data_IF_907217812589
#
_entry.id   IF_907217812589
#
_cell.length_a   1.000
_cell.length_b   1.000
_cell.length_c   1.000
_cell.angle_alpha   90.00
_cell.angle_beta   90.00
_cell.angle_gamma   90.00
#
_symmetry.space_group_name_H-M   'P 1'
#
loop_
_entity.id
_entity.type
_entity.pdbx_description
1 polymer ?
#
# COMPACT_ATOMS: atom_id res chain seq x y z
N UNK A 1 37.80 -32.64 -20.42
CA UNK A 1 36.86 -32.15 -21.58
C UNK A 1 35.74 -33.49 -21.44
N UNK A 2 35.80 -34.79 -22.08
CA UNK A 2 34.57 -35.55 -22.03
C UNK A 2 33.91 -35.77 -21.04
N UNK A 3 34.82 -35.94 -19.77
CA UNK A 3 33.99 -36.01 -18.04
C UNK A 3 32.76 -34.61 -18.34
N UNK A 4 33.24 -33.36 -18.34
CA UNK A 4 32.45 -32.55 -18.01
C UNK A 4 31.20 -33.10 -19.07
N UNK A 5 31.59 -33.10 -20.32
CA UNK A 5 29.97 -33.32 -21.17
C UNK A 5 29.70 -34.83 -21.24
N UNK A 6 29.87 -35.82 -20.30
CA UNK A 6 29.07 -36.82 -19.97
C UNK A 6 28.21 -36.20 -19.02
N UNK A 7 28.82 -35.72 -17.86
CA UNK A 7 28.01 -35.22 -17.10
C UNK A 7 26.67 -33.61 -17.18
N UNK A 8 26.99 -33.23 -18.47
CA UNK A 8 26.15 -32.09 -18.87
C UNK A 8 25.18 -33.01 -19.64
N UNK A 9 25.22 -34.03 -20.76
CA UNK A 9 24.34 -34.14 -21.31
C UNK A 9 23.56 -35.39 -20.78
N UNK A 10 24.25 -36.25 -19.87
CA UNK A 10 23.76 -36.69 -18.74
C UNK A 10 22.24 -35.95 -17.77
N UNK A 11 22.85 -34.63 -17.24
CA UNK A 11 21.88 -34.38 -16.23
C UNK A 11 20.77 -33.67 -16.97
N UNK A 12 20.94 -33.26 -18.21
CA UNK A 12 20.12 -32.55 -19.09
C UNK A 12 19.16 -33.49 -19.95
N UNK A 13 19.91 -34.41 -20.14
CA UNK A 13 19.01 -36.06 -20.64
C UNK A 13 17.70 -36.06 -19.06
N UNK A 14 18.56 -36.59 -18.02
CA UNK A 14 17.16 -36.87 -16.99
C UNK A 14 16.53 -35.61 -16.52
N UNK A 15 16.56 -34.60 -16.76
CA UNK A 15 15.90 -33.35 -16.85
C UNK A 15 14.76 -33.69 -17.66
N UNK A 16 14.96 -33.57 -19.43
CA UNK A 16 14.17 -34.03 -19.99
C UNK A 16 13.51 -35.04 -20.17
N UNK A 17 14.02 -36.00 -19.41
CA UNK A 17 12.70 -36.76 -18.59
C UNK A 17 11.89 -36.54 -17.96
N UNK A 18 12.09 -35.90 -16.97
CA UNK A 18 11.19 -35.64 -15.90
C UNK A 18 9.63 -34.68 -17.05
N UNK A 19 10.69 -33.82 -17.70
CA UNK A 19 9.43 -32.96 -18.50
C UNK A 19 8.68 -33.79 -19.44
N UNK A 20 9.32 -34.98 -20.30
CA UNK A 20 8.14 -35.36 -20.91
C UNK A 20 7.63 -36.80 -20.59
N UNK A 21 7.75 -36.87 -19.35
CA UNK A 21 6.99 -37.79 -18.51
C UNK A 21 5.59 -36.94 -17.69
N UNK A 22 6.13 -35.55 -17.30
CA UNK A 22 4.85 -34.99 -16.55
C UNK A 22 3.86 -34.00 -18.50
N UNK A 23 4.65 -33.96 -18.70
CA UNK A 23 3.50 -33.84 -20.40
C UNK A 23 2.85 -34.82 -21.07
N UNK A 24 3.13 -36.27 -20.75
CA UNK A 24 1.86 -37.01 -20.95
C UNK A 24 0.50 -36.95 -19.97
N UNK A 25 0.79 -36.12 -19.50
CA UNK A 25 -0.35 -36.05 -18.51
C UNK A 25 -1.54 -35.10 -19.65
N UNK A 26 -1.00 -34.26 -20.63
CA UNK A 26 -1.55 -33.63 -20.78
C UNK A 26 -2.90 -33.70 -22.41
N UNK A 27 -2.39 -35.03 -21.92
CA UNK A 27 -3.29 -35.66 -23.33
C UNK A 27 -4.66 -36.43 -22.15
N UNK A 28 -4.50 -36.13 -21.27
CA UNK A 28 -6.09 -36.65 -20.43
C UNK A 28 -6.51 -35.54 -20.29
N UNK A 29 -6.28 -33.86 -20.66
CA UNK A 29 -6.63 -33.18 -19.92
C UNK A 29 -7.79 -32.18 -20.26
N UNK A 30 -8.46 -31.30 -20.22
CA UNK A 30 -9.74 -30.74 -20.86
C UNK A 30 -9.48 -29.86 -21.65
N UNK A 31 -10.02 -29.61 -22.67
CA UNK A 31 -9.73 -28.71 -23.90
C UNK A 31 -9.37 -29.46 -25.33
N UNK A 32 -8.95 -31.09 -24.58
CA UNK A 32 -8.00 -31.66 -25.82
C UNK A 32 -9.12 -31.84 -26.88
N UNK A 33 -8.96 -31.22 -28.11
CA UNK A 33 -9.37 -31.22 -29.38
C UNK A 33 -7.96 -32.57 -29.99
N UNK A 34 -8.48 -32.82 -31.49
CA UNK A 34 -8.24 -33.55 -32.22
C UNK A 34 -6.64 -32.23 -32.93
N UNK A 35 -6.78 -31.71 -33.02
CA UNK A 35 -5.60 -30.34 -33.28
C UNK A 35 -4.97 -30.32 -32.21
N UNK A 36 -5.12 -30.02 -30.92
CA UNK A 36 -4.31 -29.99 -30.19
C UNK A 36 -3.84 -31.44 -29.36
N UNK A 37 -4.27 -32.53 -30.08
CA UNK A 37 -3.38 -33.96 -29.83
C UNK A 37 -2.75 -33.83 -30.81
N UNK A 38 -2.94 -33.91 -31.77
CA UNK A 38 -1.73 -33.29 -32.91
C UNK A 38 -0.28 -32.74 -32.42
N UNK A 39 -0.61 -31.35 -32.15
CA UNK A 39 0.20 -30.49 -31.54
C UNK A 39 1.05 -31.37 -30.20
N UNK A 40 0.45 -31.74 -29.39
CA UNK A 40 0.64 -32.49 -28.13
C UNK A 40 2.04 -33.54 -28.40
N UNK A 41 1.55 -34.27 -29.69
CA UNK A 41 2.08 -35.31 -30.20
C UNK A 41 3.72 -34.53 -30.79
N UNK A 42 3.52 -34.01 -31.71
CA UNK A 42 4.56 -33.35 -31.89
C UNK A 42 4.98 -33.09 -31.21
N UNK A 43 5.17 -31.90 -30.35
CA UNK A 43 6.15 -31.89 -28.81
C UNK A 43 6.57 -32.76 -28.47
N UNK A 44 5.92 -34.23 -28.21
CA UNK A 44 6.18 -35.31 -27.20
C UNK A 44 7.41 -35.78 -27.78
N UNK A 45 6.90 -36.15 -29.49
CA UNK A 45 7.90 -36.74 -30.37
C UNK A 45 9.67 -35.24 -30.07
N UNK A 46 9.51 -34.47 -30.28
CA UNK A 46 10.37 -33.48 -30.62
C UNK A 46 11.48 -33.69 -29.34
N UNK A 47 10.48 -33.19 -28.04
CA UNK A 47 11.51 -33.39 -26.54
C UNK A 47 11.84 -35.03 -26.74
N UNK A 48 11.56 -36.34 -26.36
CA UNK A 48 11.60 -37.56 -26.84
C UNK A 48 12.77 -37.53 -27.77
N UNK A 49 13.08 -36.50 -29.09
CA UNK A 49 13.98 -36.70 -29.65
C UNK A 49 15.30 -36.11 -28.77
N UNK A 50 15.30 -35.15 -28.38
CA UNK A 50 15.78 -34.52 -27.41
C UNK A 50 16.42 -35.31 -26.22
N UNK A 51 15.65 -36.26 -25.75
CA UNK A 51 15.61 -36.66 -24.12
C UNK A 51 16.95 -37.85 -24.98
N UNK A 52 16.27 -38.53 -26.39
CA UNK A 52 17.27 -39.50 -26.73
C UNK A 52 18.38 -39.18 -27.27
N UNK A 53 18.69 -38.09 -27.75
CA UNK A 53 20.00 -37.45 -28.08
C UNK A 53 20.60 -37.20 -27.40
N UNK A 54 20.22 -36.63 -26.02
CA UNK A 54 21.12 -36.41 -24.87
C UNK A 54 21.73 -37.41 -24.22
N UNK A 55 20.87 -38.53 -24.10
CA UNK A 55 21.07 -39.46 -23.06
C UNK A 55 22.36 -40.54 -23.83
N UNK A 56 21.64 -40.94 -25.07
CA UNK A 56 23.15 -41.40 -26.28
C UNK A 56 24.17 -40.71 -26.33
N UNK A 57 24.34 -39.37 -26.59
CA UNK A 57 25.52 -38.70 -26.58
C UNK A 57 26.25 -38.43 -25.23
N UNK A 58 25.57 -38.49 -24.18
CA UNK A 58 26.42 -38.95 -22.92
C UNK A 58 26.75 -39.91 -22.48
N UNK A 59 26.29 -41.28 -23.28
CA UNK A 59 26.87 -42.32 -23.39
C UNK A 59 28.56 -42.76 -23.80
N UNK A 60 28.25 -42.11 -25.26
CA UNK A 60 29.32 -41.94 -25.90
C UNK A 60 30.28 -41.21 -25.54
N UNK A 61 30.64 -40.04 -25.00
CA UNK A 61 31.51 -39.32 -24.13
C UNK A 61 32.18 -40.17 -23.20
N UNK A 62 31.68 -41.30 -22.42
CA UNK A 62 32.74 -42.12 -22.07
C UNK A 62 33.62 -42.80 -22.27
N UNK A 63 35.03 -42.92 -21.83
CA UNK A 63 35.93 -43.26 -22.48
C UNK A 63 35.96 -44.81 -22.66
N UNK A 64 35.36 -45.54 -21.92
CA UNK A 64 35.87 -47.16 -21.73
C UNK A 64 34.85 -47.47 -22.98
N UNK A 65 33.34 -47.07 -23.11
CA UNK A 65 32.77 -47.55 -24.30
C UNK A 65 33.16 -47.11 -25.97
N UNK A 66 33.82 -45.65 -25.51
CA UNK A 66 34.59 -45.41 -27.00
C UNK A 66 36.13 -46.51 -27.12
N UNK A 67 36.63 -47.68 -26.04
CA UNK A 67 37.37 -48.18 -26.22
C UNK A 67 36.97 -50.00 -26.82
N UNK A 68 35.69 -49.45 -25.81
CA UNK A 68 35.39 -51.35 -25.78
C UNK A 68 34.29 -51.60 -27.14
N UNK A 69 33.70 -50.64 -27.68
CA UNK A 69 32.76 -50.14 -28.73
C UNK A 69 32.72 -49.50 -29.75
N UNK A 70 33.87 -49.35 -30.27
CA UNK A 70 34.47 -48.44 -31.68
C UNK A 70 33.30 -48.21 -32.30
N UNK A 71 32.08 -49.66 -32.95
CA UNK A 71 31.30 -49.15 -33.60
C UNK A 71 30.26 -48.61 -33.55
N UNK A 72 29.82 -48.01 -32.42
CA UNK A 72 29.47 -46.51 -31.91
C UNK A 72 29.61 -45.45 -32.17
N UNK A 73 30.87 -45.40 -32.20
CA UNK A 73 31.42 -44.40 -32.70
C UNK A 73 31.82 -43.77 -34.05
N UNK A 74 32.02 -45.10 -34.57
CA UNK A 74 32.26 -44.61 -36.00
C UNK A 74 31.35 -44.47 -36.96
N UNK A 75 30.19 -44.79 -37.25
CA UNK A 75 29.20 -44.52 -37.69
C UNK A 75 28.35 -43.71 -37.58
N UNK A 76 28.64 -42.34 -36.76
CA UNK A 76 27.84 -41.20 -36.48
C UNK A 76 28.43 -40.55 -37.85
N UNK A 77 27.73 -40.00 -38.18
CA UNK A 77 27.74 -38.62 -39.71
C UNK A 77 28.48 -37.39 -38.89
N UNK A 78 29.51 -37.50 -39.89
CA UNK A 78 30.48 -36.39 -39.44
C UNK A 78 30.06 -35.00 -39.18
N UNK A 79 28.63 -34.78 -39.29
CA UNK A 79 27.80 -33.86 -38.93
C UNK A 79 28.08 -33.51 -37.89
N UNK A 80 27.42 -34.71 -36.68
CA UNK A 80 26.95 -34.99 -35.51
C UNK A 80 28.36 -35.14 -34.92
N UNK A 81 28.42 -33.54 -34.29
CA UNK A 81 30.20 -33.28 -33.70
C UNK A 81 29.28 -32.47 -32.36
N UNK A 82 30.39 -32.27 -31.65
CA UNK A 82 30.68 -31.51 -30.23
C UNK A 82 29.79 -29.82 -30.65
N UNK A 83 30.05 -29.35 -31.51
CA UNK A 83 29.52 -28.00 -31.92
C UNK A 83 27.96 -28.01 -32.37
N UNK A 84 27.88 -29.07 -33.58
CA UNK A 84 26.75 -28.78 -34.39
C UNK A 84 25.53 -29.38 -33.08
N UNK A 85 25.67 -30.60 -32.54
CA UNK A 85 24.70 -31.10 -31.41
C UNK A 85 23.76 -30.46 -30.65
N UNK A 86 24.57 -29.18 -30.09
CA UNK A 86 23.68 -28.24 -29.11
C UNK A 86 23.05 -27.67 -30.04
N UNK A 87 23.76 -27.40 -31.20
CA UNK A 87 22.45 -26.79 -32.46
C UNK A 87 20.80 -27.32 -32.47
N UNK A 88 21.41 -28.43 -32.68
CA UNK A 88 20.28 -29.34 -33.25
C UNK A 88 19.50 -29.47 -31.71
N UNK A 89 19.72 -29.58 -30.75
CA UNK A 89 18.77 -29.82 -29.61
C UNK A 89 18.29 -28.14 -29.43
N UNK A 90 19.25 -27.12 -29.49
CA UNK A 90 18.20 -26.23 -29.17
C UNK A 90 17.07 -25.67 -30.66
N UNK A 91 17.14 -25.81 -31.78
CA UNK A 91 16.46 -26.06 -32.98
C UNK A 91 15.53 -26.68 -32.80
N UNK A 92 15.42 -28.55 -32.33
CA UNK A 92 14.15 -28.99 -31.74
C UNK A 92 13.63 -28.47 -30.74
N UNK A 93 14.29 -27.70 -29.93
CA UNK A 93 13.13 -27.54 -28.34
C UNK A 93 12.76 -26.21 -28.88
N UNK A 94 12.89 -25.32 -29.64
CA UNK A 94 12.51 -24.13 -30.21
C UNK A 94 11.09 -24.44 -31.23
N UNK A 95 11.02 -25.72 -31.94
CA UNK A 95 10.38 -26.04 -32.39
C UNK A 95 9.10 -26.88 -31.77
N UNK A 96 9.37 -27.35 -30.82
CA UNK A 96 8.53 -27.82 -29.53
C UNK A 96 8.05 -26.99 -28.62
N UNK A 97 8.73 -25.82 -28.77
CA UNK A 97 8.61 -25.09 -27.63
C UNK A 97 7.07 -24.35 -28.33
N UNK A 98 7.53 -23.69 -29.75
CA UNK A 98 6.34 -23.08 -30.55
C UNK A 98 5.05 -24.21 -30.62
N UNK A 99 4.80 -25.17 -31.06
CA UNK A 99 4.30 -26.34 -31.12
C UNK A 99 3.13 -26.33 -29.74
N UNK A 100 3.59 -25.98 -28.85
CA UNK A 100 3.26 -26.22 -27.41
C UNK A 100 2.52 -24.90 -27.29
N UNK A 101 2.81 -23.83 -27.54
CA UNK A 101 2.10 -22.17 -27.13
C UNK A 101 1.03 -22.37 -28.30
N UNK A 102 1.23 -22.96 -29.16
CA UNK A 102 0.39 -23.48 -30.07
C UNK A 102 -0.98 -24.09 -29.63
N UNK A 103 -0.64 -25.13 -28.91
CA UNK A 103 -1.24 -26.39 -28.63
C UNK A 103 -2.31 -25.76 -26.87
N UNK A 104 -1.45 -24.63 -26.90
CA UNK A 104 -1.98 -24.33 -25.42
C UNK A 104 -3.11 -23.14 -25.83
N UNK A 105 -2.88 -22.18 -26.70
CA UNK A 105 -3.99 -20.96 -27.46
C UNK A 105 -5.05 -21.89 -27.56
N UNK A 106 -4.75 -22.61 -28.54
CA UNK A 106 -6.30 -24.09 -28.93
C UNK A 106 -6.75 -24.13 -27.85
N UNK A 107 -5.95 -25.04 -27.15
CA UNK A 107 -6.78 -25.37 -25.56
C UNK A 107 -7.41 -24.37 -24.98
N UNK A 108 -6.48 -23.39 -24.80
CA UNK A 108 -7.50 -22.35 -24.24
C UNK A 108 -8.73 -21.98 -24.61
N UNK A 109 -8.91 -21.70 -26.26
CA UNK A 109 -9.92 -21.20 -26.99
C UNK A 109 -11.09 -22.18 -26.54
N UNK A 110 -10.75 -23.60 -27.04
CA UNK A 110 -11.59 -24.59 -26.66
C UNK A 110 -11.90 -24.43 -25.46
N UNK A 111 -11.83 -24.25 -24.67
CA UNK A 111 -12.25 -24.17 -22.74
C UNK A 111 -13.00 -22.74 -22.84
N UNK A 112 -12.97 -21.24 -23.55
CA UNK A 112 -13.74 -20.51 -24.06
C UNK A 112 -12.54 -19.33 -22.98
N UNK A 113 -11.03 -19.55 -22.88
CA UNK A 113 -10.25 -18.55 -22.66
C UNK A 113 -9.87 -17.76 -23.66
N UNK A 114 -10.17 -16.85 -23.63
CA UNK A 114 -10.80 -15.38 -24.91
C UNK A 114 -8.99 -14.81 -24.92
N UNK A 115 -8.44 -14.73 -23.71
CA UNK A 115 -7.35 -13.57 -23.80
C UNK A 115 -5.95 -14.30 -23.74
N UNK A 116 -4.88 -13.94 -24.56
CA UNK A 116 -3.88 -14.39 -24.45
C UNK A 116 -3.25 -14.95 -23.36
N UNK A 117 -2.51 -15.67 -23.16
CA UNK A 117 -1.43 -16.03 -21.36
C UNK A 117 -2.92 -16.28 -20.33
N UNK A 118 -3.95 -16.32 -20.86
CA UNK A 118 -4.53 -16.52 -19.20
C UNK A 118 -4.96 -17.78 -19.01
N UNK A 119 -5.06 -19.35 -20.26
CA UNK A 119 -5.56 -20.21 -19.74
C UNK A 119 -3.96 -20.88 -19.30
N UNK A 120 -2.84 -20.05 -20.23
CA UNK A 120 -1.27 -20.38 -19.32
C UNK A 120 -1.39 -20.76 -17.98
N UNK A 121 -2.18 -19.55 -17.53
CA UNK A 121 -1.31 -19.12 -15.80
C UNK A 121 -2.37 -19.66 -15.26
N UNK A 122 -4.09 -20.20 -15.58
CA UNK A 122 -5.13 -20.69 -15.06
C UNK A 122 -4.43 -22.72 -15.14
N UNK A 123 -3.96 -23.37 -15.98
CA UNK A 123 -3.14 -24.22 -16.23
C UNK A 123 -2.07 -24.73 -15.33
N UNK A 124 -1.01 -23.61 -15.54
CA UNK A 124 0.10 -23.73 -14.12
C UNK A 124 -0.75 -23.83 -12.52
N UNK A 125 -2.25 -23.66 -11.88
CA UNK A 125 -2.67 -23.69 -11.31
C UNK A 125 -3.65 -24.71 -10.98
N UNK A 126 -3.91 -25.92 -12.31
CA UNK A 126 -4.48 -26.81 -12.22
C UNK A 126 -5.87 -26.75 -12.74
N UNK A 127 -6.03 -25.08 -13.12
CA UNK A 127 -7.49 -24.24 -13.31
C UNK A 127 -8.11 -24.73 -15.15
N UNK A 128 -8.91 -25.43 -15.30
CA UNK A 128 -9.21 -25.58 -16.53
C UNK A 128 -11.04 -24.74 -16.62
N UNK A 129 -11.53 -24.55 -15.68
CA UNK A 129 -12.73 -23.75 -15.88
C UNK A 129 -12.21 -22.40 -15.76
N UNK A 130 -12.88 -21.56 -16.74
CA UNK A 130 -12.72 -20.71 -16.93
C UNK A 130 -13.25 -19.40 -15.94
N UNK A 131 -14.40 -19.60 -15.27
CA UNK A 131 -15.33 -19.26 -14.79
C UNK A 131 -14.60 -19.28 -13.28
N UNK A 132 -14.27 -20.43 -13.13
CA UNK A 132 -13.54 -20.33 -11.57
C UNK A 132 -12.15 -19.95 -11.72
N UNK A 133 -11.46 -19.76 -12.95
CA UNK A 133 -9.83 -18.70 -12.52
C UNK A 133 -10.57 -17.78 -12.54
N UNK A 134 -11.51 -16.74 -13.28
CA UNK A 134 -12.04 -15.40 -13.52
C UNK A 134 -12.32 -15.16 -11.60
N UNK A 135 -13.17 -16.19 -11.02
CA UNK A 135 -13.35 -15.53 -9.55
C UNK A 135 -12.21 -15.73 -8.61
N UNK A 136 -11.39 -16.66 -9.14
CA UNK A 136 -9.82 -16.93 -8.04
C UNK A 136 -9.52 -15.42 -8.38
N UNK A 137 -9.08 -14.99 -9.00
CA UNK A 137 -8.39 -13.85 -10.12
C UNK A 137 -8.76 -12.97 -9.14
N UNK A 138 -10.38 -12.06 -9.24
CA UNK A 138 -11.05 -11.47 -9.04
C UNK A 138 -10.52 -11.15 -6.97
N UNK A 139 -11.13 -12.37 -6.72
CA UNK A 139 -10.38 -12.38 -5.08
C UNK A 139 -9.05 -12.46 -4.65
N UNK A 140 -8.15 -12.82 -5.63
CA UNK A 140 -6.85 -12.43 -5.24
C UNK A 140 -6.44 -10.69 -5.58
N UNK A 141 -7.27 -10.34 -6.95
CA UNK A 141 -7.23 -8.91 -7.36
C UNK A 141 -7.61 -7.96 -5.80
N UNK A 142 -8.62 -8.15 -4.99
CA UNK A 142 -9.34 -7.79 -4.16
C UNK A 142 -8.46 -7.70 -3.02
N UNK A 143 -7.55 -9.11 -2.92
CA UNK A 143 -7.21 -9.12 -1.56
C UNK A 143 -6.14 -8.27 -1.73
N UNK A 144 -5.48 -8.12 -2.75
CA UNK A 144 -4.34 -7.26 -2.94
C UNK A 144 -4.33 -5.77 -2.66
N UNK A 145 -5.26 -5.16 -3.61
CA UNK A 145 -6.06 -3.86 -3.45
C UNK A 145 -6.46 -3.78 -1.99
N UNK A 146 -7.25 -4.65 -0.70
CA UNK A 146 -7.30 -4.12 0.39
C UNK A 146 -6.12 -4.14 1.29
N UNK A 147 -4.97 -5.25 0.69
CA UNK A 147 -3.81 -4.90 1.09
C UNK A 147 -2.81 -3.55 1.08
N UNK A 148 -2.74 -2.91 -0.15
CA UNK A 148 -2.51 -1.60 -1.06
C UNK A 148 -2.95 -0.63 -0.23
N UNK A 149 -4.17 -0.78 -0.13
CA UNK A 149 -5.15 0.20 0.68
C UNK A 149 -4.76 0.21 2.47
N UNK A 150 -4.47 -0.90 2.65
CA UNK A 150 -4.12 -1.10 4.34
C UNK A 150 -2.79 -0.36 4.41
N UNK A 151 -1.59 -0.63 3.62
CA UNK A 151 -0.48 -0.14 3.05
C UNK A 151 -0.30 1.53 3.15
N UNK A 152 -1.21 2.05 2.49
CA UNK A 152 -0.94 3.26 1.90
C UNK A 152 -2.47 4.33 3.33
N UNK A 153 -2.69 3.31 3.97
CA UNK A 153 -3.32 4.02 5.61
C UNK A 153 -2.03 4.00 6.76
N UNK A 154 -1.56 3.11 6.59
CA UNK A 154 -0.82 2.71 7.79
C UNK A 154 0.98 3.69 7.21
N UNK A 155 1.27 4.27 5.92
CA UNK A 155 2.17 5.11 5.48
C UNK A 155 1.83 6.37 5.51
N UNK A 156 0.11 6.75 5.76
CA UNK A 156 -0.27 7.75 6.04
C UNK A 156 -0.41 8.13 7.25
N UNK A 157 -0.95 7.47 8.32
CA UNK A 157 -0.69 7.63 9.40
C UNK A 157 0.44 7.33 9.90
N UNK A 158 1.69 7.07 9.59
CA UNK A 158 2.88 6.98 9.99
C UNK A 158 3.23 8.58 9.65
N UNK A 159 3.35 9.06 8.27
CA UNK A 159 3.45 10.82 7.67
C UNK A 159 2.99 11.71 8.75
N UNK A 160 2.06 11.24 9.15
CA UNK A 160 1.13 12.19 10.04
C UNK A 160 1.37 12.62 11.72
N UNK A 161 2.06 11.06 11.89
CA UNK A 161 2.81 10.69 13.06
C UNK A 161 4.02 11.57 13.21
N UNK A 162 4.62 11.11 12.12
CA UNK A 162 5.81 11.65 12.02
C UNK A 162 6.01 13.12 11.78
N UNK A 163 4.94 14.10 11.34
CA UNK A 163 4.87 15.11 11.19
C UNK A 163 4.57 16.02 12.36
N UNK A 164 3.73 15.25 12.81
CA UNK A 164 2.93 15.89 14.59
C UNK A 164 4.23 15.64 15.65
N UNK A 165 5.32 14.46 15.64
CA UNK A 165 6.69 14.85 16.21
C UNK A 165 6.85 15.78 16.15
N UNK A 166 7.55 15.99 14.93
CA UNK A 166 8.50 16.93 14.14
C UNK A 166 7.91 18.86 14.01
N UNK A 167 6.87 19.05 14.47
CA UNK A 167 6.32 19.96 15.06
C UNK A 167 6.11 20.46 16.89
N UNK A 168 5.81 18.76 17.62
CA UNK A 168 5.93 19.30 18.82
C UNK A 168 7.98 19.74 18.99
N UNK A 169 8.50 18.71 18.55
CA UNK A 169 10.15 18.88 18.78
C UNK A 169 10.50 20.22 18.07
N UNK A 170 10.20 20.80 17.51
CA UNK A 170 10.69 22.33 17.28
C UNK A 170 10.23 23.26 17.91
N UNK A 171 9.34 22.95 19.24
CA UNK A 171 8.88 23.87 19.85
C UNK A 171 9.78 23.65 20.95
N UNK A 172 9.86 24.91 21.92
CA UNK A 172 10.84 25.06 22.68
C UNK A 172 10.39 24.27 23.73
N UNK A 173 11.36 22.93 24.54
CA UNK A 173 10.51 22.38 25.70
C UNK A 173 10.67 22.74 27.06
N UNK A 174 10.98 23.60 27.32
CA UNK A 174 10.90 25.17 28.37
C UNK A 174 9.29 25.86 28.61
N UNK A 175 9.06 26.00 27.18
CA UNK A 175 7.36 26.39 26.95
C UNK A 175 6.13 25.54 26.93
N UNK A 176 5.33 26.63 27.64
CA UNK A 176 4.11 26.37 27.55
C UNK A 176 3.06 25.33 26.58
N UNK A 177 3.55 26.09 25.56
CA UNK A 177 3.07 25.60 23.97
C UNK A 177 3.51 23.88 24.26
N UNK A 178 4.52 23.81 24.00
CA UNK A 178 4.85 22.77 24.00
C UNK A 178 4.36 21.92 25.00
N UNK A 179 4.39 22.08 26.07
CA UNK A 179 3.63 20.97 27.11
C UNK A 179 2.44 20.31 26.48
N UNK A 180 1.73 21.64 26.39
CA UNK A 180 0.30 21.06 25.96
C UNK A 180 0.35 20.29 24.48
N UNK A 181 1.15 20.81 23.70
CA UNK A 181 1.25 20.09 22.60
C UNK A 181 1.62 18.78 22.61
N UNK A 182 2.19 18.24 23.51
CA UNK A 182 2.81 16.42 23.88
C UNK A 182 1.90 16.17 24.90
N UNK A 183 1.25 16.70 25.50
CA UNK A 183 -0.05 16.43 26.14
C UNK A 183 -0.97 15.99 24.76
N UNK A 184 -1.99 16.76 24.26
CA UNK A 184 -2.83 16.18 23.76
C UNK A 184 -2.75 15.55 22.52
N UNK A 185 -1.08 14.99 21.80
CA UNK A 185 -0.86 13.99 21.03
C UNK A 185 -1.06 12.80 22.17
N UNK A 186 -0.27 12.99 23.20
CA UNK A 186 -0.40 11.98 23.99
C UNK A 186 -1.31 11.06 24.51
N UNK A 187 -2.57 11.82 24.66
CA UNK A 187 -3.89 11.71 24.98
C UNK A 187 -4.69 11.45 23.67
N UNK A 188 -4.85 12.07 22.47
CA UNK A 188 -5.60 12.09 21.34
C UNK A 188 -5.38 11.51 20.14
N UNK A 189 -3.65 11.88 19.97
CA UNK A 189 -3.17 11.26 18.88
C UNK A 189 -3.05 12.27 17.75
N UNK A 190 -3.73 13.66 18.01
CA UNK A 190 -3.74 14.68 16.71
C UNK A 190 -2.71 15.75 17.29
N UNK A 191 -2.55 16.69 16.77
CA UNK A 191 -2.33 18.09 16.66
C UNK A 191 -3.03 19.31 17.49
N UNK A 192 -2.57 20.03 18.06
CA UNK A 192 -3.53 21.13 18.57
C UNK A 192 -4.42 21.76 18.23
N UNK A 193 -4.17 22.29 17.13
CA UNK A 193 -5.16 23.44 16.17
C UNK A 193 -6.15 22.29 15.65
N UNK A 194 -6.22 21.15 15.15
CA UNK A 194 -7.30 19.90 14.91
C UNK A 194 -7.73 19.80 16.27
N UNK A 195 -7.36 19.50 17.27
CA UNK A 195 -8.07 19.10 18.38
C UNK A 195 -9.00 20.23 18.69
N UNK A 196 -8.71 21.64 18.89
CA UNK A 196 -9.37 22.81 19.13
C UNK A 196 -10.62 23.44 17.98
N UNK A 197 -10.17 22.49 16.76
CA UNK A 197 -11.31 22.68 15.49
C UNK A 197 -12.16 21.94 15.82
N UNK A 198 -11.82 20.65 15.99
CA UNK A 198 -12.80 19.62 16.51
C UNK A 198 -13.85 19.79 17.96
N UNK A 199 -13.29 20.25 19.38
CA UNK A 199 -13.51 20.78 20.35
C UNK A 199 -14.59 22.38 19.48
N UNK A 200 -14.14 23.19 19.12
CA UNK A 200 -15.47 24.31 18.08
C UNK A 200 -15.99 24.03 17.81
N UNK A 201 -15.88 22.71 17.10
CA UNK A 201 -17.21 22.23 16.30
C UNK A 201 -18.33 21.61 17.15
N UNK A 202 -17.80 20.69 18.43
CA UNK A 202 -18.60 20.02 19.25
C UNK A 202 -19.26 21.39 19.93
N UNK A 203 -18.43 22.37 20.64
CA UNK A 203 -19.29 23.17 21.98
C UNK A 203 -19.32 24.50 20.94
N UNK A 204 -19.73 24.42 19.98
CA UNK A 204 -19.70 25.82 19.15
C UNK A 204 -21.18 26.83 19.71
N UNK A 205 -21.92 26.51 20.02
CA UNK A 205 -22.85 27.26 21.47
C UNK A 205 -22.35 27.86 22.16
N UNK A 206 -21.41 27.19 23.14
CA UNK A 206 -20.56 27.47 24.67
C UNK A 206 -19.33 28.89 23.86
N UNK A 207 -19.02 28.30 23.17
CA UNK A 207 -17.68 29.19 22.36
C UNK A 207 -18.67 30.84 21.98
N UNK A 208 -19.40 30.32 21.07
CA UNK A 208 -20.25 31.88 20.84
C UNK A 208 -21.13 32.64 21.97
N UNK A 209 -21.38 31.70 23.09
CA UNK A 209 -21.75 32.71 23.96
C UNK A 209 -20.71 33.17 24.76
N UNK A 210 -19.17 32.82 24.99
CA UNK A 210 -18.15 33.32 25.52
C UNK A 210 -17.76 34.62 24.38
N UNK A 211 -17.60 34.47 23.66
CA UNK A 211 -17.36 35.84 22.44
C UNK A 211 -18.29 36.76 22.34
N UNK A 212 -19.56 36.52 22.59
CA UNK A 212 -20.40 37.84 22.66
C UNK A 212 -20.57 38.22 24.38
N UNK A 213 -19.94 37.43 25.08
CA UNK A 213 -19.68 37.88 26.80
C UNK A 213 -18.77 38.86 26.83
N UNK A 214 -17.71 38.43 26.18
CA UNK A 214 -16.06 39.01 25.74
C UNK A 214 -16.39 40.50 25.01
N UNK A 215 -17.16 40.42 24.12
CA UNK A 215 -17.47 41.63 23.14
C UNK A 215 -18.74 42.78 24.16
N UNK A 216 -19.34 42.32 25.04
CA UNK A 216 -20.07 43.22 25.52
C UNK A 216 -19.31 43.66 26.89
N UNK A 217 -18.48 42.82 27.08
CA UNK A 217 -17.26 43.64 28.42
C UNK A 217 -16.41 44.16 27.89
N UNK A 218 -15.55 44.10 26.60
CA UNK A 218 -15.04 45.34 26.22
C UNK A 218 -16.05 46.97 25.84
N UNK A 219 -17.17 46.72 25.25
CA UNK A 219 -18.27 47.84 25.55
C UNK A 219 -18.61 48.42 26.91
N UNK A 220 -19.11 47.39 27.90
CA UNK A 220 -19.29 48.31 28.73
C UNK A 220 -17.86 49.01 29.77
N UNK A 221 -16.41 48.40 29.61
CA UNK A 221 -15.19 49.20 30.02
C UNK A 221 -15.12 50.62 28.83
N UNK A 222 -15.59 50.52 27.67
CA UNK A 222 -15.44 51.35 27.10
C UNK A 222 -16.31 52.64 27.50
N UNK A 223 -17.65 52.37 27.05
CA UNK A 223 -18.78 53.04 28.13
C UNK A 223 -18.41 53.46 29.57
N UNK A 224 -17.62 53.06 30.30
CA UNK A 224 -17.16 53.30 31.26
C UNK A 224 -15.63 54.26 31.92
N UNK A 225 -14.97 54.04 30.43
CA UNK A 225 -13.88 55.30 29.89
C UNK A 225 -14.70 56.45 29.89
N UNK A 226 -15.24 56.28 28.90
CA UNK A 226 -15.99 57.78 28.29
C UNK A 226 -16.76 58.22 29.10
N UNK A 227 -17.32 57.58 29.96
CA UNK A 227 -18.47 58.17 30.77
C UNK A 227 -17.49 58.80 31.94
N UNK A 228 -16.58 58.30 32.35
CA UNK A 228 -15.52 58.71 33.22
C UNK A 228 -14.73 59.99 32.78
N UNK A 229 -14.45 59.98 31.61
CA UNK A 229 -13.38 61.10 31.30
C UNK A 229 -14.38 62.21 30.76
N UNK A 230 -15.81 62.18 30.53
CA UNK A 230 -16.62 63.07 30.30
C UNK A 230 -16.85 63.86 31.99
N UNK A 231 -16.94 62.95 32.76
CA UNK A 231 -16.94 63.16 34.43
C UNK A 231 -15.91 64.28 34.44
N UNK A 232 -15.02 63.99 34.75
CA UNK A 232 -13.83 64.42 35.05
C UNK A 232 -13.60 65.88 34.15
N UNK A 233 -13.98 65.65 33.19
CA UNK A 233 -14.31 67.05 31.96
C UNK A 233 -15.13 68.01 33.05
N UNK A 234 -16.17 67.55 33.06
CA UNK A 234 -17.11 68.49 33.97
C UNK A 234 -16.75 68.88 35.43
N UNK A 235 -15.38 68.58 35.92
CA UNK A 235 -15.57 68.89 37.14
C UNK A 235 -16.10 67.86 38.36
N UNK A 236 -16.92 66.73 37.98
CA UNK A 236 -17.73 65.92 38.86
C UNK A 236 -16.53 64.95 38.90
N UNK A 237 -16.38 64.20 40.40
CA UNK A 237 -16.12 63.14 40.80
C UNK A 237 -16.46 61.19 39.69
N UNK A 238 -15.88 61.07 38.59
CA UNK A 238 -16.05 60.06 38.10
C UNK A 238 -16.99 58.56 38.94
N UNK A 239 -16.56 58.35 40.00
CA UNK A 239 -16.49 57.94 41.61
C UNK A 239 -18.12 58.26 42.44
N UNK A 240 -18.53 59.35 41.98
CA UNK A 240 -19.78 59.88 42.50
C UNK A 240 -20.72 58.81 42.43
N UNK A 241 -21.73 58.54 44.08
CA UNK A 241 -22.54 57.29 43.90
C UNK A 241 -21.51 56.16 43.87
N UNK A 242 -20.64 55.54 44.26
CA UNK A 242 -19.99 54.46 44.96
C UNK A 242 -19.42 53.58 43.20
N UNK A 243 -19.96 54.25 41.99
CA UNK A 243 -19.61 53.57 41.17
C UNK A 243 -17.87 53.43 40.74
N UNK A 244 -17.15 52.75 40.42
CA UNK A 244 -15.56 52.49 40.47
C UNK A 244 -15.74 50.91 38.94
N UNK A 245 -14.77 51.10 38.61
CA UNK A 245 -14.71 49.84 37.06
C UNK A 245 -15.03 48.29 37.91
N UNK A 246 -14.85 48.10 39.39
CA UNK A 246 -14.86 46.90 40.28
C UNK A 246 -16.09 46.86 40.89
N UNK A 247 -17.06 48.08 40.25
CA UNK A 247 -18.40 48.14 41.80
C UNK A 247 -19.33 48.28 40.67
N UNK A 248 -19.20 48.51 39.51
CA UNK A 248 -20.22 49.07 38.37
C UNK A 248 -20.98 47.62 38.13
N UNK A 249 -22.40 48.00 38.44
CA UNK A 249 -23.44 46.91 38.10
C UNK A 249 -23.34 46.33 36.32
N UNK A 250 -22.84 46.66 35.67
CA UNK A 250 -22.79 46.54 33.87
C UNK A 250 -21.70 45.51 33.85
N UNK A 251 -20.22 46.05 34.19
CA UNK A 251 -19.00 45.71 34.38
C UNK A 251 -19.18 44.37 35.08
N UNK A 252 -19.65 44.16 36.55
CA UNK A 252 -20.08 43.33 37.34
C UNK A 252 -20.82 41.82 36.62
N UNK A 253 -21.96 42.58 35.90
CA UNK A 253 -22.92 41.55 35.04
C UNK A 253 -21.90 41.04 33.92
N UNK A 254 -21.70 41.53 33.35
CA UNK A 254 -20.62 41.19 32.27
C UNK A 254 -19.24 39.81 32.64
N UNK A 255 -18.80 40.33 33.35
CA UNK A 255 -17.98 39.20 34.34
C UNK A 255 -18.10 38.20 35.14
N UNK A 256 -19.81 37.99 35.57
CA UNK A 256 -20.84 36.82 35.84
C UNK A 256 -20.69 36.15 34.34
N UNK A 257 -21.50 37.06 33.18
CA UNK A 257 -21.50 36.22 32.14
C UNK A 257 -20.60 35.47 31.52
N UNK A 258 -19.13 36.05 31.59
CA UNK A 258 -17.92 35.55 30.93
C UNK A 258 -17.27 34.13 32.13
N UNK A 259 -17.51 34.19 33.37
CA UNK A 259 -17.17 33.32 34.33
C UNK A 259 -18.17 32.34 34.11
N UNK A 260 -19.77 32.62 34.12
CA UNK A 260 -20.74 31.01 33.48
C UNK A 260 -20.11 30.40 32.04
N UNK A 261 -19.91 31.47 31.12
CA UNK A 261 -19.87 30.74 29.71
C UNK A 261 -18.64 29.59 30.18
N UNK A 262 -17.00 30.39 30.59
CA UNK A 262 -16.42 29.50 31.19
C UNK A 262 -16.62 28.11 31.78
N UNK A 263 -17.42 28.19 32.37
CA UNK A 263 -17.73 27.07 33.57
C UNK A 263 -18.27 26.06 32.32
N UNK A 264 -19.09 26.57 31.54
CA UNK A 264 -20.05 25.89 30.42
C UNK A 264 -18.79 24.65 29.39
N UNK A 265 -17.78 25.90 28.69
CA UNK A 265 -16.51 25.27 28.01
C UNK A 265 -15.78 24.27 29.21
N UNK A 266 -15.91 24.64 30.26
CA UNK A 266 -14.98 23.43 31.13
C UNK A 266 -16.07 21.85 31.24
N UNK A 267 -17.24 22.23 31.08
CA UNK A 267 -17.66 20.87 31.59
C UNK A 267 -18.15 20.19 29.83
N UNK A 268 -17.98 20.83 28.69
CA UNK A 268 -18.03 20.39 27.78
C UNK A 268 -16.52 19.99 26.94
N UNK A 269 -15.34 19.82 28.17
CA UNK A 269 -14.37 18.84 28.53
C UNK A 269 -12.96 20.39 27.52
N UNK A 270 -13.35 21.71 27.04
CA UNK A 270 -12.34 21.97 27.16
C UNK A 270 -11.56 22.65 28.14
N UNK A 271 -9.94 22.11 28.54
CA UNK A 271 -9.04 22.54 29.11
C UNK A 271 -8.06 23.77 28.40
N UNK A 272 -7.64 24.36 29.41
CA UNK A 272 -6.75 25.51 29.62
C UNK A 272 -7.33 26.84 28.71
N UNK A 273 -8.51 27.07 28.89
CA UNK A 273 -9.27 28.16 28.79
C UNK A 273 -8.53 29.64 28.87
N UNK A 274 -7.56 29.64 30.00
CA UNK A 274 -6.57 31.14 29.90
C UNK A 274 -6.02 31.25 28.63
N UNK A 275 -5.79 30.34 27.94
CA UNK A 275 -4.51 30.00 26.69
C UNK A 275 -5.09 30.24 25.95
N UNK A 276 -6.54 30.28 25.71
CA UNK A 276 -7.24 29.88 24.21
C UNK A 276 -7.65 31.45 24.23
N UNK A 277 -8.07 32.24 25.45
CA UNK A 277 -8.06 33.58 25.46
C UNK A 277 -7.11 34.11 24.41
N UNK A 278 -5.78 33.87 24.96
CA UNK A 278 -4.27 34.62 24.37
C UNK A 278 -4.08 34.38 23.37
N UNK A 279 -4.74 33.74 22.23
CA UNK A 279 -4.78 33.38 20.96
C UNK A 279 -5.42 33.74 19.97
N UNK A 280 -7.31 33.54 20.70
CA UNK A 280 -8.38 34.52 19.73
C UNK A 280 -8.03 36.22 19.67
N UNK A 281 -7.44 36.55 20.71
CA UNK A 281 -7.09 38.25 20.88
C UNK A 281 -5.98 38.79 19.70
N UNK A 282 -5.06 36.91 19.52
CA UNK A 282 -4.44 37.40 18.19
C UNK A 282 -4.96 37.30 17.11
N UNK A 283 -5.23 36.40 16.88
CA UNK A 283 -6.11 36.40 15.48
C UNK A 283 -7.12 37.54 15.25
N UNK A 284 -7.60 38.03 15.81
CA UNK A 284 -8.70 38.86 15.88
C UNK A 284 -7.65 40.64 15.69
N UNK A 285 -6.66 40.62 15.92
CA UNK A 285 -5.51 41.86 15.80
C UNK A 285 -4.71 41.85 14.86
N UNK A 286 -4.99 40.67 13.56
CA UNK A 286 -4.25 40.47 12.62
C UNK A 286 -5.31 40.87 10.88
#
# INVERSE_FOLDING_TARGET
>A
MKKIQFFVYMGFGLIMAFIVYDYLSTFSEPGMSFSTALLALITLVMWTMVLIVSLWWSVIAIPSIQENYPGLTQKLPKFFNNYLLPVIIVILLLIAGQANVFMMDVQGKNLGFTVEDQFSKAKSSGIFDREKWIDIKAKQDESIKLADEQAAVATLEKKNKDYIESKINSLDRSSGKHLVAENIYKQHGVWVDDFIAVQKKSCSNEFTRLLAANEASEQAIEYWNETSDALRQSGTSPFAGGRSPTTDPEIKRTKNDIDFARSQLEKCGVAHLNEIEQRVTVQINN
#
